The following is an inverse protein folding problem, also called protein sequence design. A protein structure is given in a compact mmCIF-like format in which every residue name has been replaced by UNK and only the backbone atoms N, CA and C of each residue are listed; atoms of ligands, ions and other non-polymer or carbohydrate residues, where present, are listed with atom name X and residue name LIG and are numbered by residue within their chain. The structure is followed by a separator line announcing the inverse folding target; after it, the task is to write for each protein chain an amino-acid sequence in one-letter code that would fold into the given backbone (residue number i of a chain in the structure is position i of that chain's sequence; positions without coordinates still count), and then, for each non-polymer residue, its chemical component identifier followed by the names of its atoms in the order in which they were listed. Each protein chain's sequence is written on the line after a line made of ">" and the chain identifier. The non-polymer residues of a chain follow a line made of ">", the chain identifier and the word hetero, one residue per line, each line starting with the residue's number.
data_IF_228260663075
#
_entry.id   IF_228260663075
#
_cell.length_a   1.000
_cell.length_b   1.000
_cell.length_c   1.000
_cell.angle_alpha   90.00
_cell.angle_beta   90.00
_cell.angle_gamma   90.00
#
_symmetry.space_group_name_H-M   'P 1'
#
loop_
_entity.id
_entity.type
_entity.pdbx_description
1 polymer ?
#
# COMPACT_ATOMS: atom_id res chain seq x y z
N UNK A 1 8.03 17.34 27.20
CA UNK A 1 7.76 15.67 26.92
C UNK A 1 7.00 15.44 25.65
N UNK A 2 5.59 15.95 26.18
CA UNK A 2 4.25 15.96 24.95
C UNK A 2 4.53 16.10 23.56
N UNK A 3 5.27 16.80 23.59
CA UNK A 3 5.66 17.28 22.19
C UNK A 3 6.25 16.03 21.20
N UNK A 4 7.73 15.81 21.83
CA UNK A 4 8.41 14.76 21.52
C UNK A 4 7.63 13.70 21.10
N UNK A 5 6.88 12.76 22.06
CA UNK A 5 5.60 12.07 21.60
C UNK A 5 4.79 12.34 20.77
N UNK A 6 4.14 13.31 20.31
CA UNK A 6 3.58 13.54 19.41
C UNK A 6 4.29 14.01 18.02
N UNK A 7 5.81 14.65 17.93
CA UNK A 7 6.40 14.24 17.11
C UNK A 7 6.76 13.13 16.76
N UNK A 8 7.00 11.90 17.28
CA UNK A 8 7.18 10.51 17.18
C UNK A 8 5.85 9.70 16.17
N UNK A 9 4.53 10.11 17.18
CA UNK A 9 3.35 9.53 16.25
C UNK A 9 3.29 9.68 14.72
N UNK A 10 3.76 10.87 14.49
CA UNK A 10 3.71 11.55 13.29
C UNK A 10 4.38 10.82 12.44
N UNK A 11 5.55 10.64 12.72
CA UNK A 11 6.72 9.77 11.85
C UNK A 11 6.04 8.68 11.59
N UNK A 12 5.61 7.83 12.90
CA UNK A 12 5.10 6.35 12.57
C UNK A 12 3.84 6.31 11.76
N UNK A 13 3.33 7.33 11.94
CA UNK A 13 2.22 7.38 10.85
C UNK A 13 2.76 7.85 9.73
N UNK A 14 3.28 8.24 9.53
CA UNK A 14 4.13 8.80 7.87
C UNK A 14 4.56 7.25 7.27
N UNK A 15 5.04 6.93 7.84
CA UNK A 15 5.72 5.33 7.70
C UNK A 15 4.99 4.15 7.64
N UNK A 16 3.53 4.46 8.35
CA UNK A 16 2.69 2.85 8.18
C UNK A 16 1.85 3.39 6.75
N UNK A 17 1.53 4.98 6.46
CA UNK A 17 1.03 5.31 5.36
C UNK A 17 1.21 4.95 4.02
N UNK A 18 3.14 5.44 3.88
CA UNK A 18 3.68 4.96 2.96
C UNK A 18 3.73 3.22 2.65
N UNK A 19 3.43 2.78 3.75
CA UNK A 19 3.60 1.12 3.24
C UNK A 19 2.30 0.53 3.21
N UNK A 20 1.39 1.07 3.49
CA UNK A 20 -0.07 0.67 2.64
C UNK A 20 -0.14 1.55 1.60
N UNK A 21 0.43 2.28 1.25
CA UNK A 21 0.27 2.71 -0.26
C UNK A 21 1.07 1.75 -1.11
N UNK A 22 2.18 1.87 -0.85
CA UNK A 22 3.28 0.77 -1.66
C UNK A 22 2.59 -0.25 -1.84
N UNK A 23 2.14 -0.78 -1.11
CA UNK A 23 1.90 -2.31 -1.11
C UNK A 23 0.31 -2.21 -2.05
N UNK A 24 -0.24 -1.50 -2.09
CA UNK A 24 -1.49 -1.02 -2.96
C UNK A 24 -1.12 -0.67 -4.38
N UNK A 25 -0.32 0.02 -4.34
CA UNK A 25 0.30 0.61 -5.70
C UNK A 25 1.16 -0.09 -6.58
N UNK A 26 1.90 -1.29 -5.84
CA UNK A 26 2.40 -2.03 -6.23
C UNK A 26 1.64 -3.71 -6.81
N UNK A 27 0.56 -3.79 -5.89
CA UNK A 27 -0.40 -4.48 -6.36
C UNK A 27 -1.23 -3.75 -7.72
N UNK A 28 -1.14 -3.02 -7.82
CA UNK A 28 -2.24 -2.53 -9.08
C UNK A 28 -1.38 -2.10 -9.73
N UNK A 29 -0.28 -1.88 -10.11
CA UNK A 29 0.57 -2.15 -10.72
C UNK A 29 0.59 -3.54 -11.40
N UNK A 30 0.95 -4.20 -10.87
CA UNK A 30 1.19 -6.00 -11.51
C UNK A 30 -0.55 -6.21 -12.18
N UNK A 31 -1.47 -5.74 -11.79
CA UNK A 31 -2.24 -6.33 -12.05
C UNK A 31 -2.17 -5.49 -13.68
N UNK A 32 -1.79 -4.23 -13.76
CA UNK A 32 -2.02 -3.43 -14.58
C UNK A 32 -1.13 -3.80 -16.32
N UNK A 33 -0.35 -4.29 -15.51
CA UNK A 33 0.68 -4.77 -16.68
C UNK A 33 0.35 -6.48 -17.15
N UNK A 34 -0.15 -7.09 -16.21
CA UNK A 34 -1.50 -8.19 -17.13
C UNK A 34 -2.36 -7.97 -17.73
N UNK A 35 -3.28 -7.09 -17.34
CA UNK A 35 -4.09 -7.30 -18.40
C UNK A 35 -4.16 -6.32 -19.34
N UNK A 36 -2.54 -4.78 -19.61
CA UNK A 36 -2.88 -4.38 -20.55
C UNK A 36 -1.40 -5.19 -21.39
N UNK A 37 -0.26 -5.40 -21.15
CA UNK A 37 1.00 -5.56 -21.69
C UNK A 37 0.49 -6.86 -21.81
N UNK A 38 0.36 -7.78 -20.82
CA UNK A 38 0.16 -9.28 -20.91
C UNK A 38 -1.23 -10.32 -22.00
N UNK A 39 -1.94 -9.40 -22.06
CA UNK A 39 -3.51 -9.55 -22.20
C UNK A 39 -3.90 -10.77 -21.33
N UNK A 40 -3.78 -11.00 -20.27
CA UNK A 40 -3.86 -11.92 -18.87
C UNK A 40 -5.27 -11.37 -18.76
N UNK A 41 -6.46 -12.17 -18.02
CA UNK A 41 -7.26 -11.90 -17.03
C UNK A 41 -6.74 -11.37 -15.63
N UNK A 42 -7.33 -10.43 -15.09
CA UNK A 42 -7.38 -9.91 -13.62
C UNK A 42 -6.94 -10.87 -12.68
N UNK A 43 -6.19 -11.02 -11.64
CA UNK A 43 -6.50 -12.31 -10.73
C UNK A 43 -7.35 -11.82 -9.32
N UNK A 44 -7.79 -12.57 -8.99
CA UNK A 44 -8.95 -12.10 -7.98
C UNK A 44 -8.08 -11.83 -6.87
N UNK A 45 -7.96 -10.60 -5.72
CA UNK A 45 -7.25 -10.59 -4.68
C UNK A 45 -7.93 -10.94 -3.44
N UNK A 46 -7.82 -12.04 -2.80
CA UNK A 46 -7.99 -12.15 -1.56
C UNK A 46 -7.48 -11.16 -0.30
N UNK A 47 -7.86 -10.03 -0.28
CA UNK A 47 -7.51 -9.34 0.84
C UNK A 47 -8.76 -9.48 1.94
N UNK A 48 -7.96 -10.05 3.25
CA UNK A 48 -8.29 -9.91 4.47
C UNK A 48 -7.85 -8.84 5.30
N UNK A 49 -8.80 -7.98 5.08
CA UNK A 49 -8.54 -6.76 6.36
C UNK A 49 -9.08 -6.75 7.55
N UNK A 50 -7.90 -7.95 8.37
CA UNK A 50 -7.76 -8.28 9.87
C UNK A 50 -7.22 -7.11 10.38
#
# INVERSE_FOLDING_TARGET
>A
DQFKIRNNYAKSFNGFKTRILSKITALTFIQLVNVFVFKRNMNNIKISII
#
